data_IF_414341380136
#
_entry.id   IF_414341380136
#
_cell.length_a   1.000
_cell.length_b   1.000
_cell.length_c   1.000
_cell.angle_alpha   90.00
_cell.angle_beta   90.00
_cell.angle_gamma   90.00
#
_symmetry.space_group_name_H-M   'P 1'
#
loop_
_entity.id
_entity.type
_entity.pdbx_description
1 polymer ?
#
# COMPACT_ATOMS: atom_id res chain seq x y z
N UNK A 1 -7.64 -11.38 -10.77
CA UNK A 1 -8.80 -11.38 -9.66
C UNK A 1 -9.11 -11.58 -9.19
N UNK A 2 -9.97 -11.36 -8.27
CA UNK A 2 -10.55 -12.78 -7.06
C UNK A 2 -11.64 -11.74 -6.60
N UNK A 3 -12.38 -12.80 -6.40
CA UNK A 3 -14.10 -12.20 -5.62
C UNK A 3 -14.37 -12.86 -4.32
N UNK A 4 -14.53 -11.82 -3.41
CA UNK A 4 -14.51 -12.14 -1.80
C UNK A 4 -16.29 -11.71 -1.91
N UNK A 5 -16.96 -12.42 -0.79
CA UNK A 5 -18.43 -12.22 -1.12
C UNK A 5 -19.27 -12.58 0.59
N UNK A 6 -19.36 -11.57 1.82
CA UNK A 6 -19.84 -12.44 2.62
C UNK A 6 -21.38 -11.33 2.80
N UNK A 7 -21.89 -12.53 3.41
CA UNK A 7 -23.49 -12.06 4.07
C UNK A 7 -23.61 -11.28 5.57
N UNK A 8 -23.44 -9.85 4.97
CA UNK A 8 -23.58 -9.01 6.75
C UNK A 8 -25.06 -8.71 7.03
N UNK A 9 -25.23 -9.67 8.86
CA UNK A 9 -26.08 -9.11 8.88
C UNK A 9 -27.08 -7.78 9.12
N UNK A 10 -26.87 -6.90 8.95
CA UNK A 10 -27.26 -5.98 8.81
C UNK A 10 -27.08 -4.93 7.32
N UNK A 11 -25.93 -5.23 6.36
CA UNK A 11 -25.77 -4.41 4.93
C UNK A 11 -25.68 -5.71 4.17
N UNK A 12 -26.31 -7.07 4.07
CA UNK A 12 -26.78 -8.00 3.17
C UNK A 12 -25.45 -8.41 2.56
N UNK A 13 -25.70 -8.94 1.62
CA UNK A 13 -24.99 -9.28 0.63
C UNK A 13 -23.75 -8.28 -0.18
N UNK A 14 -22.53 -8.75 0.41
CA UNK A 14 -21.32 -7.58 -0.06
C UNK A 14 -20.46 -8.81 -1.01
N UNK A 15 -19.98 -8.15 -1.91
CA UNK A 15 -19.70 -8.57 -3.04
C UNK A 15 -18.45 -7.63 -3.56
N UNK A 16 -17.18 -8.20 -3.22
CA UNK A 16 -15.88 -7.73 -3.59
C UNK A 16 -14.95 -8.51 -4.38
N UNK A 17 -14.78 -7.97 -6.06
CA UNK A 17 -13.46 -7.90 -6.79
C UNK A 17 -12.55 -7.28 -6.77
N UNK A 18 -11.54 -7.56 -6.02
CA UNK A 18 -10.12 -7.43 -6.58
C UNK A 18 -10.04 -7.19 -8.16
N UNK A 19 -9.61 -6.20 -8.66
CA UNK A 19 -9.53 -6.01 -10.27
C UNK A 19 -7.69 -5.78 -10.38
N UNK A 20 -7.16 -5.36 -9.38
CA UNK A 20 -5.68 -4.66 -9.05
C UNK A 20 -4.92 -5.34 -8.14
N UNK A 21 -5.16 -6.71 -7.60
CA UNK A 21 -4.64 -7.87 -6.92
C UNK A 21 -3.16 -7.63 -7.22
N UNK A 22 -2.68 -8.22 -8.09
CA UNK A 22 -1.03 -7.87 -8.62
C UNK A 22 -0.42 -6.94 -8.39
N UNK A 23 -1.46 -5.30 -8.36
CA UNK A 23 -0.64 -4.02 -8.04
C UNK A 23 0.09 -4.45 -6.44
N UNK A 24 -0.56 -5.01 -6.17
CA UNK A 24 -0.27 -5.03 -4.64
C UNK A 24 0.94 -5.57 -4.30
N UNK A 25 1.90 -5.81 -5.62
CA UNK A 25 3.56 -6.34 -5.18
C UNK A 25 4.28 -5.36 -5.37
N UNK A 26 3.63 -4.44 -5.90
CA UNK A 26 4.38 -2.99 -5.79
C UNK A 26 4.94 -2.38 -4.67
N UNK A 27 4.07 -2.92 -3.63
CA UNK A 27 4.40 -2.12 -1.59
C UNK A 27 5.71 -2.93 -1.92
N UNK A 28 6.61 -3.89 -2.24
CA UNK A 28 8.07 -4.01 -2.10
C UNK A 28 9.04 -3.07 -2.48
N UNK A 29 8.50 -2.19 -3.80
CA UNK A 29 9.27 -1.17 -3.79
C UNK A 29 9.90 0.16 -2.80
N UNK A 30 8.72 0.47 -1.99
CA UNK A 30 8.82 2.02 -1.02
C UNK A 30 10.12 1.27 0.16
N UNK A 31 9.70 0.27 0.65
CA UNK A 31 10.73 -0.37 1.87
C UNK A 31 12.49 -0.21 0.92
N UNK A 32 12.71 -0.45 -0.59
CA UNK A 32 13.89 -0.53 -1.15
C UNK A 32 14.21 1.25 -1.02
N UNK A 33 13.35 2.23 -1.22
CA UNK A 33 13.99 3.43 -1.41
C UNK A 33 14.84 3.87 -0.47
N UNK A 34 14.63 3.64 0.88
CA UNK A 34 15.69 4.25 2.38
C UNK A 34 17.40 3.43 1.46
N UNK A 35 17.26 2.26 0.98
CA UNK A 35 18.77 1.68 0.56
C UNK A 35 19.34 2.02 -0.78
N UNK A 36 18.58 2.72 -1.55
CA UNK A 36 18.94 3.65 -2.60
C UNK A 36 20.00 4.96 -2.13
N UNK A 37 19.19 5.74 -1.47
CA UNK A 37 19.52 7.00 -1.00
C UNK A 37 21.01 6.56 0.33
N UNK A 38 20.23 5.26 1.19
CA UNK A 38 21.54 5.27 1.99
C UNK A 38 22.99 4.89 1.00
N UNK A 39 22.91 4.55 -0.23
CA UNK A 39 23.60 3.60 -1.49
C UNK A 39 24.44 5.13 -1.75
N UNK A 40 23.54 6.27 -1.86
CA UNK A 40 23.71 7.95 -2.18
C UNK A 40 24.62 8.34 -1.32
N UNK A 41 24.00 8.14 0.28
CA UNK A 41 24.99 8.48 0.97
C UNK A 41 26.46 8.41 1.00
N UNK A 42 26.70 6.94 0.71
CA UNK A 42 27.60 6.64 1.32
C UNK A 42 29.24 6.47 0.04
N UNK A 43 28.21 7.10 -1.07
CA UNK A 43 29.42 7.49 -2.24
C UNK A 43 29.63 9.39 -2.06
N UNK A 44 28.67 10.14 -1.42
CA UNK A 44 29.18 11.29 -1.72
C UNK A 44 29.47 11.90 -0.39
N UNK A 45 28.85 11.39 0.91
CA UNK A 45 29.22 11.64 1.85
C UNK A 45 27.99 13.07 2.88
N UNK A 46 27.00 13.25 1.92
CA UNK A 46 26.71 13.98 2.24
C UNK A 46 24.92 13.24 3.03
N UNK A 47 24.87 14.07 4.25
CA UNK A 47 23.90 13.74 5.27
C UNK A 47 22.33 14.07 4.66
N UNK A 48 22.14 15.17 3.75
CA UNK A 48 21.00 15.82 3.39
C UNK A 48 20.06 14.56 2.85
N UNK A 49 21.21 13.63 1.96
CA UNK A 49 20.63 12.52 0.93
C UNK A 49 19.48 11.81 1.66
N UNK A 50 19.69 11.61 3.45
CA UNK A 50 19.31 10.81 4.41
C UNK A 50 17.88 11.47 4.63
N UNK A 51 17.84 12.55 4.51
CA UNK A 51 16.06 13.06 4.91
C UNK A 51 15.70 13.11 3.73
N UNK A 52 15.97 12.70 2.27
CA UNK A 52 14.96 12.66 1.49
C UNK A 52 14.03 11.49 1.36
N UNK A 53 14.24 10.32 2.24
CA UNK A 53 12.82 9.05 1.81
C UNK A 53 11.96 9.50 3.08
N UNK A 54 12.67 10.29 4.05
CA UNK A 54 11.69 11.21 5.38
C UNK A 54 10.96 12.21 4.90
N UNK A 55 11.48 13.33 4.09
CA UNK A 55 10.71 13.98 2.87
C UNK A 55 9.33 13.70 2.51
N UNK A 56 10.07 12.62 1.48
CA UNK A 56 8.62 11.72 0.59
C UNK A 56 7.80 11.22 1.41
N UNK A 57 8.24 10.45 2.54
CA UNK A 57 7.02 9.59 2.98
C UNK A 57 6.38 10.79 4.16
N UNK A 58 6.67 11.65 4.82
CA UNK A 58 6.13 12.23 6.07
C UNK A 58 5.55 13.60 5.33
N UNK A 59 5.92 13.86 4.22
CA UNK A 59 5.44 15.57 3.58
C UNK A 59 5.03 14.84 2.32
N UNK A 60 5.82 14.42 1.30
CA UNK A 60 5.34 14.60 -0.30
C UNK A 60 3.87 13.38 -0.12
N UNK A 61 4.14 12.11 0.20
CA UNK A 61 2.78 11.45 -0.15
C UNK A 61 1.64 11.82 1.08
N UNK A 62 1.93 12.17 2.42
CA UNK A 62 0.97 12.82 2.64
C UNK A 62 -0.10 14.42 1.88
N UNK A 63 1.11 14.84 1.38
CA UNK A 63 0.23 16.00 0.31
C UNK A 63 -0.45 15.52 -0.67
N UNK A 64 0.09 14.08 -1.52
CA UNK A 64 -0.33 13.87 -2.67
C UNK A 64 -1.85 12.74 -2.28
N UNK A 65 -1.80 12.16 -1.35
CA UNK A 65 -2.65 11.59 -0.72
C UNK A 65 -4.35 12.66 -0.78
N UNK A 66 -4.13 13.49 0.11
CA UNK A 66 -4.87 14.88 0.08
C UNK A 66 -5.33 15.46 -1.10
N UNK A 67 -4.56 15.55 -1.81
CA UNK A 67 -4.65 16.24 -3.16
C UNK A 67 -5.95 15.37 -4.65
N UNK A 68 -5.46 14.06 -4.26
CA UNK A 68 -5.89 13.17 -5.20
C UNK A 68 -6.79 12.43 -4.64
N UNK A 69 -7.30 11.99 -3.22
CA UNK A 69 -8.95 11.32 -2.41
C UNK A 69 -8.08 9.99 -2.04
N UNK A 70 -9.49 9.22 -2.21
CA UNK A 70 -9.10 8.10 -1.62
C UNK A 70 -9.65 7.46 -2.77
N UNK A 71 -8.40 6.07 -3.12
CA UNK A 71 -8.75 4.90 -4.14
C UNK A 71 -10.70 4.32 -4.09
N UNK A 72 -11.51 4.80 -5.08
CA UNK A 72 -13.05 3.98 -5.08
C UNK A 72 -12.73 2.35 -5.19
N UNK A 73 -11.32 1.83 -5.41
CA UNK A 73 -11.14 0.09 -5.89
C UNK A 73 -10.71 -0.25 -4.31
N UNK A 74 -10.22 0.89 -3.42
CA UNK A 74 -10.28 -0.25 -2.17
C UNK A 74 -11.28 -1.39 -1.50
N UNK A 75 -11.20 -2.05 -0.57
CA UNK A 75 -11.94 -3.20 -0.49
C UNK A 75 -13.09 -2.89 0.77
N UNK A 76 -13.96 -3.17 0.48
CA UNK A 76 -15.22 -2.73 1.96
C UNK A 76 -14.51 -3.51 3.06
N UNK A 77 -14.63 -2.61 4.39
CA UNK A 77 -13.78 -2.75 5.79
C UNK A 77 -14.25 -4.06 6.45
N UNK A 78 -15.52 -4.99 6.14
CA UNK A 78 -15.76 -6.39 6.07
C UNK A 78 -15.39 -7.48 5.56
N UNK A 79 -15.05 -6.74 4.27
CA UNK A 79 -13.73 -7.86 3.42
C UNK A 79 -12.90 -8.30 4.11
N UNK A 80 -11.81 -7.15 4.55
CA UNK A 80 -10.46 -7.32 5.03
C UNK A 80 -10.48 -8.47 5.89
N UNK A 81 -11.42 -8.57 6.22
CA UNK A 81 -10.71 -10.43 7.56
C UNK A 81 -10.47 -11.19 6.82
N UNK A 82 -11.24 -11.49 5.31
CA UNK A 82 -10.53 -12.34 4.16
C UNK A 82 -9.62 -12.20 3.69
N UNK A 83 -9.49 -10.81 3.12
CA UNK A 83 -8.21 -10.74 2.44
C UNK A 83 -7.14 -11.19 3.56
N UNK A 84 -6.87 -10.64 4.72
CA UNK A 84 -6.11 -11.08 5.94
C UNK A 84 -5.81 -13.08 5.80
N UNK A 85 -6.67 -13.57 5.74
CA UNK A 85 -6.59 -14.92 5.83
C UNK A 85 -5.81 -15.79 4.07
N UNK A 86 -6.36 -15.04 3.21
CA UNK A 86 -5.71 -14.97 1.95
C UNK A 86 -4.15 -15.40 1.46
N UNK A 87 -3.48 -16.42 1.06
CA UNK A 87 -2.35 -16.70 1.14
C UNK A 87 -1.38 -15.50 0.54
N UNK A 88 -2.18 -14.68 -0.68
CA UNK A 88 -1.20 -13.63 -1.38
C UNK A 88 -1.05 -12.46 -0.72
N UNK A 89 -1.87 -12.12 0.22
CA UNK A 89 -1.80 -10.55 1.22
C UNK A 89 -1.17 -11.18 2.13
N UNK A 90 -1.12 -12.38 2.43
CA UNK A 90 -0.17 -12.95 4.30
C UNK A 90 1.14 -12.72 3.52
N UNK A 91 1.44 -12.92 2.15
CA UNK A 91 2.73 -12.93 1.83
C UNK A 91 3.35 -12.03 1.36
N UNK A 92 2.63 -10.81 1.67
CA UNK A 92 2.67 -8.93 0.86
C UNK A 92 2.71 -8.22 2.61
N UNK A 93 2.15 -8.94 3.44
CA UNK A 93 2.05 -8.35 4.70
C UNK A 93 2.20 -9.37 6.05
#
# INVERSE_FOLDING_TARGET
MKTYTLNHPTKGLINYTDKKRYLWLSSIFYPLVPLVFIYYYLQSGNEAILAVPLITGYVIFPLLDWAIGSDSSNPPEEIVPQLEEDKFYRLLT
#
